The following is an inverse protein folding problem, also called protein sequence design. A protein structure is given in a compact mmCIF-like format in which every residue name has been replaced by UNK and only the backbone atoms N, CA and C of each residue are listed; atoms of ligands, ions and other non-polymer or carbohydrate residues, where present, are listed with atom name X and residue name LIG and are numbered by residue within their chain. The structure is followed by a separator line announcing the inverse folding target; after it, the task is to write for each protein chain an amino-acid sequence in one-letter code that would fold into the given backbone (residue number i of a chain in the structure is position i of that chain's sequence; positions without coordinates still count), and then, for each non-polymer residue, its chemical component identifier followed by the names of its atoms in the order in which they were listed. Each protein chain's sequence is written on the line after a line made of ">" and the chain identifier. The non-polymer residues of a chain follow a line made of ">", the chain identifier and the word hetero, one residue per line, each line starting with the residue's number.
data_IF_524526353501
#
_entry.id   IF_524526353501
#
_cell.length_a   1.000
_cell.length_b   1.000
_cell.length_c   1.000
_cell.angle_alpha   90.00
_cell.angle_beta   90.00
_cell.angle_gamma   90.00
#
_symmetry.space_group_name_H-M   'P 1'
#
loop_
_entity.id
_entity.type
_entity.pdbx_description
1 polymer ?
#
# COMPACT_ATOMS: atom_id res chain seq x y z
N UNK A 1 4.55 -12.53 -35.05
CA UNK A 1 4.20 -11.81 -34.37
C UNK A 1 5.08 -11.94 -32.40
N UNK A 2 5.82 -10.78 -32.58
CA UNK A 2 6.30 -10.06 -31.40
C UNK A 2 6.07 -9.77 -30.05
N UNK A 3 6.82 -11.06 -29.32
CA UNK A 3 7.20 -10.32 -27.76
C UNK A 3 5.99 -10.23 -26.78
N UNK A 4 5.81 -11.02 -25.81
CA UNK A 4 6.94 -10.96 -24.65
C UNK A 4 7.00 -11.90 -23.10
N UNK A 5 8.50 -11.95 -23.03
CA UNK A 5 8.84 -12.42 -21.68
C UNK A 5 8.27 -13.32 -20.43
N UNK A 6 8.18 -14.37 -20.53
CA UNK A 6 7.89 -15.35 -18.98
C UNK A 6 8.60 -14.26 -18.38
N UNK A 7 8.40 -13.64 -16.83
CA UNK A 7 9.16 -12.77 -16.14
C UNK A 7 8.52 -13.22 -14.87
N UNK A 8 8.56 -14.56 -14.29
CA UNK A 8 8.31 -15.05 -12.85
C UNK A 8 7.37 -14.17 -11.87
N UNK A 9 6.22 -13.29 -12.17
CA UNK A 9 5.15 -12.69 -11.21
C UNK A 9 4.30 -13.27 -11.31
N UNK A 10 3.66 -13.94 -10.02
CA UNK A 10 2.23 -14.53 -10.28
C UNK A 10 0.97 -13.47 -10.63
N UNK A 11 -0.11 -13.58 -10.72
CA UNK A 11 -1.06 -12.71 -11.30
C UNK A 11 -1.07 -11.55 -10.27
N UNK A 12 -1.67 -10.31 -11.48
CA UNK A 12 -1.67 -9.09 -10.42
C UNK A 12 -2.71 -8.15 -11.05
N UNK A 13 -3.53 -7.51 -10.00
CA UNK A 13 -4.88 -6.82 -10.43
C UNK A 13 -4.35 -5.36 -10.08
N UNK A 14 -5.50 -4.58 -10.73
CA UNK A 14 -4.92 -2.88 -11.00
C UNK A 14 -5.47 -2.63 -9.37
N UNK A 15 -4.91 -1.63 -8.93
CA UNK A 15 -5.23 -0.95 -7.91
C UNK A 15 -6.74 -0.14 -7.55
N UNK A 16 -7.41 0.35 -8.86
CA UNK A 16 -8.47 0.92 -8.70
C UNK A 16 -9.34 -0.35 -8.35
N UNK A 17 -9.26 -1.39 -8.66
CA UNK A 17 -10.31 -2.09 -8.66
C UNK A 17 -10.50 -2.63 -6.79
N UNK A 18 -9.51 -2.42 -6.26
CA UNK A 18 -9.79 -2.29 -4.80
C UNK A 18 -10.38 -1.85 -4.12
N UNK A 19 -10.64 -0.94 -4.46
CA UNK A 19 -12.12 0.60 -3.80
C UNK A 19 -13.12 -0.35 -3.06
N UNK A 20 -13.16 0.03 -1.87
CA UNK A 20 -14.00 -0.93 -0.36
C UNK A 20 -13.59 -1.94 -0.23
N UNK A 21 -12.22 -2.27 -0.70
CA UNK A 21 -11.33 -3.41 0.44
C UNK A 21 -11.18 -2.93 1.02
N UNK A 22 -11.14 -4.28 2.21
CA UNK A 22 -9.96 -3.51 3.23
C UNK A 22 -8.28 -3.80 3.36
N UNK A 23 -7.68 -3.03 4.40
CA UNK A 23 -6.78 -2.87 4.34
C UNK A 23 -5.81 -3.42 5.90
N UNK A 24 -4.96 -4.10 5.56
CA UNK A 24 -4.26 -5.00 6.88
C UNK A 24 -3.17 -4.57 6.77
N UNK A 25 -2.52 -4.16 7.85
CA UNK A 25 -0.88 -4.35 8.53
C UNK A 25 -0.31 -5.63 8.41
N UNK A 26 1.31 -5.67 8.19
CA UNK A 26 2.18 -6.74 8.74
C UNK A 26 1.57 -7.90 10.23
N UNK A 27 1.02 -6.82 11.08
CA UNK A 27 1.14 -7.52 12.27
C UNK A 27 -0.24 -7.49 12.42
N UNK A 28 -1.38 -7.93 11.31
CA UNK A 28 -2.77 -8.76 11.27
C UNK A 28 -3.48 -7.69 11.34
N UNK A 29 -2.86 -6.22 12.02
CA UNK A 29 -4.06 -5.06 12.23
C UNK A 29 -4.91 -4.80 11.52
N UNK A 30 -6.43 -4.11 11.45
CA UNK A 30 -6.72 -3.53 10.37
C UNK A 30 -6.78 -1.99 10.96
N UNK A 31 -6.37 -1.40 9.38
CA UNK A 31 -6.40 0.29 9.47
C UNK A 31 -7.27 0.72 8.27
N UNK A 32 -8.54 -0.21 7.51
CA UNK A 32 -10.03 0.62 7.44
C UNK A 32 -10.33 0.21 6.32
N UNK A 33 -11.35 0.64 5.30
CA UNK A 33 -10.86 0.53 4.10
C UNK A 33 -10.82 1.50 2.95
N UNK A 34 -10.27 0.84 1.48
CA UNK A 34 -10.06 2.08 0.69
C UNK A 34 -10.90 2.85 0.08
N UNK A 35 -10.74 3.99 0.19
CA UNK A 35 -12.15 4.99 -0.52
C UNK A 35 -11.30 5.56 -1.41
N UNK A 36 -10.08 5.92 -1.54
CA UNK A 36 -9.80 6.13 -3.07
C UNK A 36 -8.21 6.21 -3.22
N UNK A 37 -7.71 6.66 -4.32
CA UNK A 37 -6.48 6.36 -5.20
C UNK A 37 -6.21 7.66 -5.53
N UNK A 38 -4.66 8.22 -5.55
CA UNK A 38 -4.05 8.95 -6.28
C UNK A 38 -3.11 8.17 -6.89
N UNK A 39 -2.11 8.93 -7.90
CA UNK A 39 -1.06 8.31 -8.23
C UNK A 39 -0.24 7.19 -8.19
N UNK A 40 0.51 7.95 -6.63
CA UNK A 40 1.71 6.88 -5.85
C UNK A 40 0.85 6.75 -4.28
N UNK A 41 -0.36 6.81 -4.03
CA UNK A 41 -1.14 6.68 -3.18
C UNK A 41 -2.67 5.97 -2.92
N UNK A 42 -2.64 5.63 -1.76
CA UNK A 42 -4.12 4.89 -1.74
C UNK A 42 -4.81 5.28 -0.19
N UNK A 43 -5.61 5.77 -0.25
CA UNK A 43 -6.86 6.81 0.99
C UNK A 43 -7.58 5.75 1.70
N UNK A 44 -7.18 5.54 2.92
CA UNK A 44 -7.30 4.53 3.76
C UNK A 44 -8.48 5.35 5.03
N UNK A 45 -9.79 4.93 5.14
CA UNK A 45 -10.07 5.52 5.96
C UNK A 45 -10.90 4.51 7.45
N UNK A 46 -10.53 5.02 8.48
CA UNK A 46 -10.67 4.23 9.92
C UNK A 46 -12.60 4.52 10.12
N UNK A 47 -13.50 3.33 10.21
CA UNK A 47 -14.42 3.54 10.38
C UNK A 47 -15.35 4.41 10.22
N UNK A 48 -17.08 4.59 10.21
CA UNK A 48 -17.74 5.40 10.02
C UNK A 48 -18.39 6.66 10.93
N UNK A 49 -17.40 7.25 12.14
CA UNK A 49 -18.13 8.27 13.04
C UNK A 49 -16.83 9.17 13.07
N UNK A 50 -15.64 9.12 12.62
CA UNK A 50 -14.45 9.60 12.80
C UNK A 50 -13.61 9.80 11.62
N UNK A 51 -13.37 10.62 10.47
CA UNK A 51 -12.64 11.01 9.00
C UNK A 51 -11.55 11.09 9.58
N UNK A 52 -10.64 9.90 10.19
CA UNK A 52 -9.59 9.99 10.47
C UNK A 52 -8.71 8.62 9.10
N UNK A 53 -8.28 9.72 7.94
CA UNK A 53 -8.09 9.27 6.45
C UNK A 53 -6.80 9.32 6.30
N UNK A 54 -6.01 8.07 6.08
CA UNK A 54 -4.97 8.35 5.94
C UNK A 54 -4.13 8.12 4.61
N UNK A 55 -3.44 8.62 3.81
CA UNK A 55 -2.71 8.28 2.50
C UNK A 55 -1.43 7.18 2.68
N UNK A 56 -2.02 5.95 2.08
CA UNK A 56 -0.68 4.86 2.58
C UNK A 56 0.00 5.03 1.12
N UNK A 57 1.25 4.83 1.02
CA UNK A 57 2.15 4.95 -0.30
C UNK A 57 1.86 3.60 -1.01
N UNK A 58 1.82 3.23 -2.03
CA UNK A 58 1.43 1.94 -2.96
C UNK A 58 2.89 0.90 -2.82
N UNK A 59 3.68 1.78 -2.65
CA UNK A 59 5.19 0.72 -2.03
C UNK A 59 5.38 0.01 -0.78
N UNK A 60 3.93 0.72 0.20
CA UNK A 60 4.11 -0.41 1.39
C UNK A 60 3.56 -1.61 0.94
N UNK A 61 2.20 -1.38 -0.26
CA UNK A 61 1.68 -2.41 -0.33
C UNK A 61 1.92 -3.57 -0.62
N UNK A 62 1.81 -5.21 -0.05
CA UNK A 62 2.35 -6.00 -0.30
C UNK A 62 1.99 -7.20 -1.41
N UNK A 63 0.89 -7.74 -1.14
CA UNK A 63 0.20 -8.31 -1.62
C UNK A 63 -1.62 -7.91 -1.46
N UNK A 64 -2.54 -8.27 -2.58
CA UNK A 64 -3.78 -8.67 -2.57
C UNK A 64 -4.31 -9.75 -2.03
N UNK A 65 -5.27 -10.57 -1.20
CA UNK A 65 -5.68 -12.25 -0.95
C UNK A 65 -6.94 -12.19 -1.78
N UNK A 66 -7.52 -10.90 -2.78
CA UNK A 66 -9.18 -11.51 -3.29
C UNK A 66 -9.88 -10.60 -2.41
N UNK A 67 -9.45 -10.06 -1.15
CA UNK A 67 -10.44 -9.75 -0.23
C UNK A 67 -9.99 -8.54 0.57
N UNK A 68 -8.39 -8.46 1.29
CA UNK A 68 -8.03 -7.77 2.00
C UNK A 68 -6.54 -6.87 1.47
N UNK A 69 -6.03 -5.76 1.32
CA UNK A 69 -4.88 -5.37 0.70
C UNK A 69 -3.99 -5.61 2.25
N UNK A 70 -2.72 -6.21 2.20
CA UNK A 70 -1.56 -6.54 2.99
C UNK A 70 -0.31 -5.53 2.55
N UNK A 71 -0.17 -4.74 3.89
CA UNK A 71 1.04 -3.92 3.89
C UNK A 71 2.22 -5.02 4.48
N UNK A 72 3.54 -4.62 4.08
CA UNK A 72 4.69 -4.75 4.59
C UNK A 72 5.41 -4.35 6.23
N UNK A 73 3.99 -3.12 6.94
CA UNK A 73 5.15 -2.62 7.72
C UNK A 73 3.49 -2.72 9.09
N UNK A 74 3.71 -2.48 10.53
CA UNK A 74 3.30 -2.41 11.07
C UNK A 74 1.95 -1.23 11.14
N UNK A 75 1.07 -1.67 12.06
CA UNK A 75 0.36 -0.29 12.25
C UNK A 75 0.84 0.96 12.92
N UNK A 76 1.75 0.42 14.02
CA UNK A 76 2.35 1.73 14.50
C UNK A 76 3.16 2.48 13.53
N UNK A 77 3.81 1.25 12.70
CA UNK A 77 5.07 2.33 11.60
C UNK A 77 4.14 3.23 10.69
N UNK A 78 3.01 2.76 10.26
CA UNK A 78 1.65 3.48 9.35
C UNK A 78 1.66 4.69 10.60
N UNK A 79 1.13 4.52 11.75
CA UNK A 79 0.87 6.01 12.55
C UNK A 79 2.02 6.80 12.77
N UNK A 80 3.23 5.92 12.84
CA UNK A 80 4.69 7.23 12.99
C UNK A 80 5.05 7.83 11.84
N UNK A 81 4.97 6.94 10.52
CA UNK A 81 5.37 7.49 9.29
C UNK A 81 4.70 8.71 8.37
N UNK A 82 3.06 7.98 8.50
CA UNK A 82 1.55 8.35 7.74
C UNK A 82 0.97 9.25 8.04
N UNK A 83 1.17 10.05 9.49
CA UNK A 83 0.14 11.00 9.60
C UNK A 83 -0.03 12.30 9.15
N UNK A 84 -0.53 11.75 7.68
CA UNK A 84 -0.66 13.49 6.40
C UNK A 84 -2.48 13.19 7.16
N UNK A 85 -2.49 14.39 7.84
CA UNK A 85 -3.74 14.83 7.97
C UNK A 85 -4.04 15.30 8.80
N UNK A 86 -3.15 15.55 10.45
CA UNK A 86 -3.45 16.30 11.70
C UNK A 86 -3.54 17.77 11.19
N UNK A 87 -3.33 18.50 10.37
CA UNK A 87 -3.86 19.47 10.08
C UNK A 87 -4.85 20.07 9.29
N UNK A 88 -5.77 20.36 10.06
CA UNK A 88 -7.18 21.16 9.12
C UNK A 88 -6.69 21.55 7.73
N UNK A 89 -7.67 21.35 6.60
CA UNK A 89 -7.46 21.08 5.53
C UNK A 89 -6.60 20.54 4.60
N UNK A 90 -5.51 20.04 4.92
CA UNK A 90 -4.55 19.28 4.31
C UNK A 90 -4.98 17.51 4.25
N UNK A 91 -6.02 16.83 5.00
CA UNK A 91 -6.33 15.76 4.87
C UNK A 91 -7.36 15.08 4.09
N UNK A 92 -7.08 15.75 2.74
CA UNK A 92 -8.22 15.37 1.59
C UNK A 92 -7.19 15.37 0.40
N UNK A 93 -5.79 15.88 0.62
CA UNK A 93 -5.02 15.44 -1.06
C UNK A 93 -3.76 15.14 -0.65
N UNK A 94 -3.33 14.25 -1.97
CA UNK A 94 -2.37 13.02 -1.37
C UNK A 94 -1.07 13.65 -1.19
N UNK A 95 -0.15 13.78 -1.22
CA UNK A 95 0.91 14.03 -0.74
C UNK A 95 1.82 14.17 -2.23
N UNK A 96 2.60 15.01 -2.55
CA UNK A 96 3.42 15.34 -3.60
C UNK A 96 4.16 13.89 -3.98
N UNK A 97 4.56 13.89 -5.75
CA UNK A 97 5.53 12.84 -6.02
C UNK A 97 6.81 12.96 -5.05
N UNK A 98 7.30 14.80 -5.26
CA UNK A 98 8.77 14.46 -4.59
C UNK A 98 8.28 14.29 -2.87
N UNK A 99 7.41 14.27 -2.43
CA UNK A 99 7.44 13.67 -1.22
C UNK A 99 7.47 12.28 -1.22
N UNK A 100 6.56 12.02 -2.05
CA UNK A 100 6.76 10.17 -2.27
C UNK A 100 8.19 9.78 -2.71
N UNK A 101 8.70 10.51 -3.08
CA UNK A 101 10.47 9.63 -3.44
C UNK A 101 11.29 9.84 -2.44
N UNK A 102 10.97 10.91 -1.74
CA UNK A 102 11.79 11.42 -0.10
C UNK A 102 11.82 10.07 0.56
N UNK A 103 10.55 9.76 0.61
CA UNK A 103 9.84 8.94 1.72
C UNK A 103 10.44 7.24 1.34
N UNK A 104 9.80 7.09 -0.03
CA UNK A 104 10.66 6.18 -0.43
C UNK A 104 12.28 5.33 -0.73
N UNK A 105 12.66 6.74 -0.71
CA UNK A 105 14.39 6.36 -0.28
C UNK A 105 15.03 6.54 1.36
N UNK A 106 14.07 6.94 1.73
CA UNK A 106 13.73 6.89 3.59
C UNK A 106 13.35 5.18 4.08
N UNK A 107 12.17 4.74 3.21
CA UNK A 107 11.71 3.23 3.38
C UNK A 107 12.52 2.26 2.79
N UNK A 108 13.59 2.54 2.02
CA UNK A 108 14.41 1.67 1.41
C UNK A 108 15.16 1.19 2.48
N UNK A 109 15.64 2.25 3.37
CA UNK A 109 16.80 2.20 4.14
C UNK A 109 16.18 1.50 5.58
N UNK A 110 14.82 0.65 5.53
CA UNK A 110 14.06 -0.20 6.75
C UNK A 110 14.36 -1.28 6.39
N UNK A 111 14.30 -1.95 7.21
CA UNK A 111 14.33 -3.58 6.99
C UNK A 111 13.27 -4.20 6.12
N UNK A 112 12.22 -3.54 6.02
CA UNK A 112 10.81 -3.77 5.34
C UNK A 112 11.08 -3.50 3.68
N UNK A 113 11.93 -2.59 3.56
CA UNK A 113 12.13 -1.85 2.27
C UNK A 113 13.26 -2.01 1.59
N UNK A 114 14.15 -2.73 2.00
CA UNK A 114 15.88 -3.26 1.67
C UNK A 114 15.40 -3.65 0.55
N UNK A 115 14.45 -4.38 0.04
CA UNK A 115 14.18 -5.30 -1.06
C UNK A 115 13.16 -4.98 -2.16
N UNK A 116 12.51 -3.68 -1.59
CA UNK A 116 11.83 -2.70 -2.24
C UNK A 116 12.63 -2.26 -3.57
N UNK A 117 12.03 -2.71 -4.71
CA UNK A 117 12.83 -1.85 -6.19
C UNK A 117 11.28 -0.80 -6.29
N UNK A 118 11.97 0.30 -6.49
CA UNK A 118 11.04 1.57 -7.30
C UNK A 118 10.80 0.90 -8.48
N UNK A 119 9.52 0.29 -9.05
CA UNK A 119 9.03 -0.24 -10.31
C UNK A 119 7.97 0.38 -10.40
N UNK A 120 7.71 1.35 -11.35
CA UNK A 120 6.33 1.97 -12.29
C UNK A 120 5.64 1.25 -12.22
N UNK A 121 5.54 -0.22 -11.78
CA UNK A 121 4.33 -1.01 -12.07
C UNK A 121 3.29 -1.14 -10.66
N UNK A 122 4.49 -0.53 -9.73
CA UNK A 122 3.53 -0.45 -8.04
C UNK A 122 2.71 0.50 -8.19
N UNK A 123 3.10 0.89 -9.13
CA UNK A 123 1.78 2.53 -9.47
C UNK A 123 0.67 2.08 -9.95
N UNK A 124 0.47 1.17 -10.80
CA UNK A 124 -0.47 0.64 -12.05
C UNK A 124 -1.38 -0.69 -10.83
N UNK A 125 0.01 -1.35 -10.62
CA UNK A 125 -0.82 -3.10 -9.61
C UNK A 125 -0.26 -3.58 -9.18
N UNK A 126 -1.50 -4.44 -7.83
CA UNK A 126 -0.75 -4.88 -6.85
C UNK A 126 -0.39 -6.23 -7.04
N UNK A 127 0.22 -7.30 -6.69
CA UNK A 127 0.64 -9.09 -6.95
C UNK A 127 -1.18 -9.40 -5.67
N UNK A 128 -1.58 -10.41 -6.74
CA UNK A 128 -2.87 -11.21 -6.31
C UNK A 128 -2.14 -12.69 -5.72
N UNK A 129 -2.64 -12.64 -4.44
CA UNK A 129 -2.31 -14.25 -4.02
C UNK A 129 -3.34 -14.83 -3.41
N UNK A 130 -3.14 -16.06 -3.30
CA UNK A 130 -4.53 -16.98 -2.78
C UNK A 130 -4.63 -16.97 -1.08
N UNK A 131 -3.53 -17.00 -0.63
CA UNK A 131 -3.59 -17.15 0.97
C UNK A 131 -2.49 -16.67 1.01
N UNK A 132 -2.23 -15.01 1.96
CA UNK A 132 -1.58 -14.56 2.50
C UNK A 132 -0.54 -14.76 3.76
N UNK A 133 -1.17 -15.55 4.28
CA UNK A 133 -0.73 -16.11 5.54
C UNK A 133 0.58 -17.52 4.97
N UNK A 134 0.22 -18.34 4.09
CA UNK A 134 0.99 -19.36 3.15
C UNK A 134 2.63 -18.56 2.88
N UNK A 135 2.38 -17.34 2.59
CA UNK A 135 3.38 -16.72 1.88
C UNK A 135 4.10 -15.85 2.67
N UNK A 136 3.73 -15.99 4.06
CA UNK A 136 4.71 -14.71 4.99
C UNK A 136 5.11 -15.97 5.94
N UNK A 137 4.92 -17.26 6.20
CA UNK A 137 5.49 -18.23 6.95
C UNK A 137 7.42 -18.56 6.54
N UNK A 138 7.79 -17.51 5.62
CA UNK A 138 8.87 -17.89 5.02
C UNK A 138 9.92 -16.77 5.26
N UNK A 139 9.99 -16.65 6.53
CA UNK A 139 11.32 -15.53 7.57
C UNK A 139 11.36 -15.81 8.55
#
# INVERSE_FOLDING_TARGET
>A
MSSSTSSGGGPTVLWDVLKGKKVKTNDGKELGEIKEFSQNYVRVEKGTLRKDSIWIPKYVGDAFDGHVLWLLISEQEVLDRFKYGEKEGEGNEAPSTEQYAKDFETFRGSPAGKDRKHKSDLDDSIRMVENYENIRDFK
#
